data_IF_099051709514
#
_entry.id   IF_099051709514
#
_cell.length_a   1.000
_cell.length_b   1.000
_cell.length_c   1.000
_cell.angle_alpha   90.00
_cell.angle_beta   90.00
_cell.angle_gamma   90.00
#
_symmetry.space_group_name_H-M   'P 1'
#
loop_
_entity.id
_entity.type
_entity.pdbx_description
1 polymer ?
#
# COMPACT_ATOMS: atom_id res chain seq x y z
N UNK A 1 29.01 -3.97 -14.91
CA UNK A 1 28.76 -3.83 -13.29
C UNK A 1 27.20 -3.01 -12.87
N UNK A 2 26.44 -3.22 -12.15
CA UNK A 2 25.88 -2.22 -11.58
C UNK A 2 26.20 -0.84 -11.77
N UNK A 3 25.15 0.19 -12.01
CA UNK A 3 25.43 1.20 -12.15
C UNK A 3 24.27 2.27 -11.13
N UNK A 4 24.28 3.49 -11.19
CA UNK A 4 23.59 4.39 -10.11
C UNK A 4 23.41 3.75 -9.09
N UNK A 5 22.28 4.70 -8.30
CA UNK A 5 22.17 4.31 -6.72
C UNK A 5 20.69 3.20 -6.42
N UNK A 6 21.46 2.53 -5.53
CA UNK A 6 20.51 1.70 -5.43
C UNK A 6 19.74 1.58 -3.69
N UNK A 7 18.57 1.19 -3.73
CA UNK A 7 17.89 1.17 -1.98
C UNK A 7 18.18 0.11 -1.34
N UNK A 8 18.45 0.04 -0.30
CA UNK A 8 19.16 -1.19 0.60
C UNK A 8 18.78 -0.84 2.03
N UNK A 9 17.95 -2.65 2.41
CA UNK A 9 18.35 -2.91 3.82
C UNK A 9 19.76 -3.51 4.33
N UNK A 10 20.34 -2.07 4.90
CA UNK A 10 21.36 -2.26 5.84
C UNK A 10 21.71 -3.88 6.59
N UNK A 11 20.47 -4.33 7.18
CA UNK A 11 20.61 -5.51 7.72
C UNK A 11 20.78 -6.92 6.94
N UNK A 12 19.73 -6.65 5.90
CA UNK A 12 19.80 -8.02 4.78
C UNK A 12 21.13 -7.96 4.07
N UNK A 13 21.72 -6.57 4.05
CA UNK A 13 22.97 -6.97 3.24
C UNK A 13 24.13 -6.91 4.35
N UNK A 14 24.18 -6.32 5.33
CA UNK A 14 25.35 -6.97 6.10
C UNK A 14 25.60 -8.29 6.49
N UNK A 15 24.43 -8.78 6.78
CA UNK A 15 24.02 -10.37 6.70
C UNK A 15 24.52 -11.20 5.96
N UNK A 16 24.34 -11.27 4.71
CA UNK A 16 25.01 -11.99 3.18
C UNK A 16 26.41 -11.70 3.16
N UNK A 17 26.44 -10.25 3.76
CA UNK A 17 28.51 -10.12 3.25
C UNK A 17 29.46 -10.82 3.98
N UNK A 18 28.65 -10.78 5.24
CA UNK A 18 29.44 -11.09 6.58
C UNK A 18 30.45 -12.30 6.20
N UNK A 19 30.36 -13.32 5.34
CA UNK A 19 30.77 -14.50 5.38
C UNK A 19 30.06 -15.26 3.78
N UNK A 20 31.11 -16.12 2.79
CA UNK A 20 30.89 -16.79 1.58
C UNK A 20 30.13 -17.85 2.39
N UNK A 21 28.88 -17.79 1.22
CA UNK A 21 27.94 -19.43 2.11
C UNK A 21 28.33 -20.53 1.33
N UNK A 22 29.59 -20.63 1.00
CA UNK A 22 30.50 -22.06 0.27
C UNK A 22 31.55 -22.26 1.33
N UNK A 23 32.85 -21.60 1.55
CA UNK A 23 33.90 -21.08 2.28
C UNK A 23 33.89 -20.41 4.03
N UNK A 24 32.71 -20.53 4.14
CA UNK A 24 32.38 -19.59 5.55
C UNK A 24 33.65 -18.30 6.20
N UNK A 25 34.22 -17.87 5.21
CA UNK A 25 35.31 -16.79 5.06
C UNK A 25 34.76 -15.77 4.07
N UNK A 26 35.23 -14.57 5.14
CA UNK A 26 34.67 -12.95 5.18
C UNK A 26 35.27 -12.33 5.36
N UNK A 27 35.16 -10.65 5.12
CA UNK A 27 33.46 -10.33 4.55
C UNK A 27 33.52 -10.31 3.41
N UNK A 28 32.30 -10.38 2.23
CA UNK A 28 32.71 -10.31 1.04
C UNK A 28 32.68 -9.29 0.73
N UNK A 29 33.28 -8.36 -0.69
CA UNK A 29 33.82 -7.37 -0.74
C UNK A 29 32.50 -7.24 -2.08
N UNK A 30 31.60 -5.94 -2.10
CA UNK A 30 30.97 -5.65 -3.13
C UNK A 30 31.89 -4.77 -4.11
N UNK A 31 32.83 -5.12 -4.17
CA UNK A 31 33.65 -5.09 -5.26
C UNK A 31 34.14 -5.77 -6.47
N UNK A 32 33.61 -7.20 -5.94
CA UNK A 32 33.56 -8.16 -6.89
C UNK A 32 31.93 -8.37 -7.48
N UNK A 33 31.44 -7.59 -7.35
CA UNK A 33 29.97 -7.83 -8.22
C UNK A 33 30.11 -8.00 -9.81
N UNK A 34 29.75 -9.03 -9.85
CA UNK A 34 29.86 -9.98 -11.52
C UNK A 34 28.67 -8.78 -12.13
N UNK A 35 27.61 -9.38 -11.56
CA UNK A 35 26.26 -9.08 -12.12
C UNK A 35 25.19 -8.54 -11.24
N UNK A 36 24.25 -8.09 -11.97
CA UNK A 36 22.76 -7.19 -10.93
C UNK A 36 21.72 -7.61 -12.17
N UNK A 37 21.04 -8.93 -10.89
CA UNK A 37 19.20 -8.90 -11.17
C UNK A 37 18.64 -7.54 -10.43
N UNK A 38 17.71 -6.96 -11.41
CA UNK A 38 16.79 -6.32 -10.53
C UNK A 38 15.59 -6.98 -10.58
N UNK A 39 14.80 -6.64 -9.39
CA UNK A 39 13.52 -6.87 -9.02
C UNK A 39 12.90 -5.54 -8.59
N UNK A 40 12.55 -4.44 -9.32
CA UNK A 40 11.86 -2.81 -8.84
C UNK A 40 12.82 -2.48 -8.12
N UNK A 41 12.82 -1.78 -6.82
CA UNK A 41 13.73 -1.41 -5.85
C UNK A 41 14.62 -2.08 -5.25
N UNK A 42 14.25 -3.40 -5.75
CA UNK A 42 15.75 -4.23 -4.69
C UNK A 42 16.28 -4.62 -6.18
N UNK A 43 17.36 -5.25 -5.81
CA UNK A 43 18.86 -5.98 -6.36
C UNK A 43 19.08 -6.90 -5.75
N UNK A 44 19.49 -8.18 -6.56
CA UNK A 44 19.94 -9.51 -6.56
C UNK A 44 21.59 -8.95 -6.86
N UNK A 45 22.45 -9.16 -6.08
CA UNK A 45 23.71 -9.22 -6.89
C UNK A 45 24.43 -10.80 -6.86
N UNK A 46 25.38 -11.07 -7.84
CA UNK A 46 26.26 -11.93 -7.94
C UNK A 46 27.67 -11.44 -7.73
N UNK A 47 28.02 -12.17 -6.61
CA UNK A 47 29.48 -11.29 -5.92
C UNK A 47 30.20 -12.66 -5.74
N UNK A 48 31.45 -12.60 -6.30
CA UNK A 48 32.20 -13.89 -6.41
C UNK A 48 32.89 -13.54 -5.15
N UNK A 49 33.61 -14.56 -4.57
CA UNK A 49 34.39 -14.42 -3.40
C UNK A 49 35.99 -14.75 -3.29
N UNK A 50 36.05 -14.17 -2.79
CA UNK A 50 38.10 -14.12 -3.21
C UNK A 50 38.65 -14.94 -2.47
N UNK A 51 37.95 -15.58 -1.93
CA UNK A 51 38.70 -16.66 -1.19
C UNK A 51 38.38 -18.43 -1.81
N UNK A 52 37.16 -18.69 -2.45
CA UNK A 52 36.91 -20.06 -2.87
C UNK A 52 36.57 -19.86 -4.41
N UNK A 53 36.63 -18.39 -5.05
CA UNK A 53 35.99 -18.14 -6.18
C UNK A 53 34.42 -18.89 -6.46
N UNK A 54 33.74 -19.19 -5.79
CA UNK A 54 32.32 -19.12 -5.71
C UNK A 54 31.30 -17.98 -5.62
N UNK A 55 30.42 -17.92 -6.41
CA UNK A 55 29.64 -17.01 -6.93
C UNK A 55 28.41 -17.25 -5.54
N UNK A 56 28.45 -15.82 -4.96
CA UNK A 56 27.40 -15.57 -3.85
C UNK A 56 26.23 -14.40 -3.99
N UNK A 57 24.85 -15.10 -3.67
CA UNK A 57 23.95 -14.23 -3.98
C UNK A 57 23.54 -13.18 -2.94
N UNK A 58 23.53 -11.90 -3.29
CA UNK A 58 23.38 -10.60 -2.42
C UNK A 58 22.34 -10.15 -2.54
N UNK A 59 20.97 -10.30 -1.73
CA UNK A 59 20.06 -9.16 -1.56
C UNK A 59 19.67 -8.07 -1.06
N UNK A 60 19.53 -7.03 -1.57
CA UNK A 60 19.35 -5.61 -0.85
C UNK A 60 18.19 -5.41 -0.26
N UNK A 61 17.29 -6.38 -0.18
CA UNK A 61 16.06 -6.12 0.54
C UNK A 61 14.99 -7.77 0.94
N UNK A 62 15.08 -7.78 2.37
CA UNK A 62 14.12 -9.08 2.25
C UNK A 62 13.03 -8.86 1.26
N UNK A 63 12.45 -10.70 1.36
CA UNK A 63 11.39 -10.86 0.63
C UNK A 63 10.03 -11.43 1.62
N UNK A 64 8.86 -11.05 1.26
CA UNK A 64 7.54 -12.07 1.82
C UNK A 64 7.18 -12.60 0.71
N UNK A 65 6.11 -13.56 1.35
CA UNK A 65 4.80 -13.85 0.07
C UNK A 65 3.84 -13.31 -0.04
N UNK A 66 3.76 -12.63 -0.93
CA UNK A 66 2.26 -12.30 -1.49
C UNK A 66 1.43 -12.94 -2.46
N UNK A 67 0.17 -13.11 -1.56
CA UNK A 67 -0.71 -14.17 -2.20
C UNK A 67 -0.73 -15.31 -1.75
N UNK A 68 -1.51 -16.36 -2.59
CA UNK A 68 -1.81 -17.72 -2.56
C UNK A 68 -0.14 -18.69 -3.68
N UNK A 69 -0.17 -18.07 -4.38
CA UNK A 69 0.82 -18.48 -5.48
C UNK A 69 2.03 -17.33 -6.24
N UNK A 70 3.21 -18.08 -7.06
CA UNK A 70 3.59 -16.73 -7.36
C UNK A 70 4.97 -16.76 -6.72
N UNK A 71 5.91 -15.81 -7.25
CA UNK A 71 7.35 -15.42 -7.06
C UNK A 71 6.88 -14.50 -5.47
N UNK A 72 7.69 -14.79 -4.44
CA UNK A 72 8.18 -13.55 -3.42
C UNK A 72 8.09 -12.23 -4.33
N UNK A 73 8.05 -11.54 -3.34
CA UNK A 73 7.75 -10.06 -3.40
C UNK A 73 9.08 -9.56 -2.62
N UNK A 74 9.43 -8.47 -3.00
CA UNK A 74 10.86 -7.98 -2.02
C UNK A 74 9.81 -6.40 -1.02
N UNK A 75 10.60 -6.34 0.27
CA UNK A 75 9.49 -5.53 1.17
C UNK A 75 9.55 -4.52 0.70
N UNK A 76 11.02 -3.99 0.30
CA UNK A 76 11.15 -2.61 -0.46
C UNK A 76 10.14 -2.15 -1.35
N UNK A 77 9.80 -2.74 -2.07
CA UNK A 77 8.42 -2.15 -3.24
C UNK A 77 7.25 -1.98 -2.53
N UNK A 78 6.62 -3.20 -1.49
CA UNK A 78 5.80 -2.89 -0.29
C UNK A 78 5.82 -1.59 0.18
N UNK A 79 6.97 -1.50 1.10
CA UNK A 79 7.29 -0.20 1.91
C UNK A 79 7.47 1.18 1.04
N UNK A 80 7.92 1.18 -0.08
CA UNK A 80 7.86 2.40 -0.98
C UNK A 80 6.41 2.50 -2.15
N UNK A 81 5.88 1.30 -2.06
CA UNK A 81 4.47 1.64 -2.37
C UNK A 81 3.39 2.19 -1.30
N UNK A 82 3.80 1.74 -0.16
CA UNK A 82 3.03 2.14 1.09
C UNK A 82 3.57 3.57 1.25
N UNK A 83 4.62 3.71 1.21
CA UNK A 83 5.10 5.44 1.34
C UNK A 83 4.51 6.48 0.09
N UNK A 84 4.61 5.76 -0.88
CA UNK A 84 3.95 6.73 -1.81
C UNK A 84 2.49 6.82 -1.57
N UNK A 85 1.09 5.82 -1.21
CA UNK A 85 0.00 6.03 -0.32
C UNK A 85 0.26 6.69 0.74
N UNK A 86 1.10 6.71 1.39
CA UNK A 86 0.84 7.81 2.82
C UNK A 86 1.37 9.50 2.78
N UNK A 87 2.46 9.65 1.14
CA UNK A 87 2.29 11.17 0.82
C UNK A 87 1.58 11.09 -0.43
N UNK A 88 0.74 10.52 -0.37
CA UNK A 88 -0.55 10.80 -1.45
C UNK A 88 -0.05 10.64 -3.46
N UNK A 89 0.94 10.41 -3.37
CA UNK A 89 1.52 10.32 -4.63
C UNK A 89 1.67 8.86 -5.31
N UNK A 90 1.61 9.08 -6.76
CA UNK A 90 0.82 7.86 -7.44
C UNK A 90 2.30 6.91 -7.91
N UNK A 91 2.63 6.52 -9.17
CA UNK A 91 3.50 5.77 -9.45
C UNK A 91 4.09 6.97 -10.33
N UNK A 92 3.73 7.36 -10.86
CA UNK A 92 4.26 8.34 -11.90
C UNK A 92 5.52 9.40 -11.29
N UNK A 93 4.83 9.61 -10.07
CA UNK A 93 5.54 10.77 -8.91
C UNK A 93 6.98 10.28 -8.59
N UNK A 94 6.58 8.65 -7.86
CA UNK A 94 7.49 8.29 -7.35
C UNK A 94 8.92 8.01 -8.14
N UNK A 95 8.24 7.48 -9.54
CA UNK A 95 9.16 7.68 -10.79
C UNK A 95 9.81 8.38 -10.86
N UNK A 96 9.35 9.90 -11.05
CA UNK A 96 10.19 11.36 -11.32
C UNK A 96 11.32 11.14 -10.01
N UNK A 97 10.69 10.90 -8.80
CA UNK A 97 11.49 11.08 -7.31
C UNK A 97 12.75 10.00 -7.92
N UNK A 98 12.79 9.10 -8.05
CA UNK A 98 14.04 7.80 -8.43
C UNK A 98 14.39 8.19 -9.79
N UNK A 99 13.87 9.01 -10.48
CA UNK A 99 14.77 9.16 -11.61
C UNK A 99 15.82 10.12 -11.42
N UNK A 100 15.28 11.04 -10.64
CA UNK A 100 16.73 12.00 -10.20
C UNK A 100 17.45 11.77 -9.45
N UNK A 101 17.19 10.53 -8.44
CA UNK A 101 18.18 9.84 -7.75
C UNK A 101 19.09 9.14 -8.44
N UNK A 102 18.54 8.67 -9.82
CA UNK A 102 19.44 7.78 -10.39
C UNK A 102 19.38 6.06 -9.97
N UNK A 103 18.17 6.21 -9.34
CA UNK A 103 17.06 4.68 -8.91
C UNK A 103 16.46 4.05 -9.79
N UNK A 104 16.74 2.68 -10.38
CA UNK A 104 15.68 2.16 -11.24
C UNK A 104 14.53 1.97 -10.44
N UNK A 105 13.37 1.87 -11.15
CA UNK A 105 12.03 2.25 -10.47
C UNK A 105 11.37 0.83 -10.98
N UNK A 106 10.07 0.58 -10.17
CA UNK A 106 9.74 -0.86 -10.27
C UNK A 106 8.65 -0.14 -11.23
N UNK A 107 8.33 -1.57 -12.09
CA UNK A 107 7.31 -1.57 -13.21
C UNK A 107 5.82 -0.89 -12.85
N UNK A 108 4.96 -0.43 -13.50
CA UNK A 108 3.69 0.08 -13.07
C UNK A 108 2.96 -1.17 -12.67
N UNK A 109 3.17 -2.32 -13.67
CA UNK A 109 2.40 -3.49 -13.16
C UNK A 109 3.09 -3.74 -11.72
N UNK A 110 4.34 -3.76 -11.29
CA UNK A 110 4.53 -4.84 -10.09
C UNK A 110 4.09 -3.01 -8.98
N UNK A 111 4.06 -2.13 -9.32
CA UNK A 111 3.50 -1.16 -8.42
C UNK A 111 2.31 -0.99 -8.04
N UNK A 112 1.45 -1.23 -9.10
CA UNK A 112 -0.19 -1.66 -8.92
C UNK A 112 -0.32 -3.17 -7.92
N UNK A 113 0.65 -3.92 -8.00
CA UNK A 113 0.53 -5.48 -7.23
C UNK A 113 0.51 -5.18 -5.95
N UNK A 114 2.08 -4.35 -5.26
CA UNK A 114 2.01 -3.62 -4.20
C UNK A 114 0.86 -2.39 -3.46
N UNK A 115 0.58 -2.19 -4.52
CA UNK A 115 -0.69 -1.31 -4.18
C UNK A 115 -1.49 -2.11 -3.48
N UNK A 116 -2.32 -2.52 -4.08
CA UNK A 116 -3.63 -3.66 -3.82
C UNK A 116 -3.30 -4.51 -2.63
N UNK A 117 -1.94 -5.21 -2.34
CA UNK A 117 -1.29 -5.59 -0.91
C UNK A 117 -1.48 -4.77 0.37
N UNK A 118 -0.68 -3.69 -0.01
CA UNK A 118 -0.56 -2.68 1.15
C UNK A 118 -1.92 -1.98 1.36
N UNK A 119 -2.39 -1.98 0.82
CA UNK A 119 -3.89 -1.15 0.17
C UNK A 119 -5.20 -1.43 1.52
N UNK A 120 -4.93 -3.27 1.05
CA UNK A 120 -5.67 -4.33 1.93
C UNK A 120 -5.06 -4.47 3.70
N UNK A 121 -4.01 -4.15 3.76
CA UNK A 121 -3.65 -3.67 5.22
C UNK A 121 -3.74 -2.60 5.78
N UNK A 122 -4.05 -1.55 5.23
CA UNK A 122 -3.93 0.12 5.39
C UNK A 122 -5.65 -0.21 5.74
N UNK A 123 -6.60 -0.90 4.62
CA UNK A 123 -8.37 -1.03 5.21
C UNK A 123 -8.42 -1.79 6.15
N UNK A 124 -7.47 -2.81 6.95
CA UNK A 124 -7.83 -3.27 7.99
C UNK A 124 -7.20 -2.80 8.88
N UNK A 125 -6.14 -1.87 9.23
CA UNK A 125 -5.66 -1.25 10.46
C UNK A 125 -6.42 -0.03 10.40
N UNK A 126 -6.94 1.00 9.15
CA UNK A 126 -8.18 1.75 9.72
C UNK A 126 -9.67 1.47 9.84
N UNK A 127 -9.87 0.21 10.01
CA UNK A 127 -11.18 -0.04 10.65
C UNK A 127 -11.38 -1.08 12.12
N UNK A 128 -9.80 -1.21 12.62
CA UNK A 128 -9.51 -1.64 13.63
C UNK A 128 -9.64 -0.21 14.52
N UNK A 129 -8.83 0.95 14.01
CA UNK A 129 -8.44 2.37 14.35
C UNK A 129 -10.38 2.90 15.00
N UNK A 130 -11.26 2.98 13.81
CA UNK A 130 -12.14 2.83 13.53
C UNK A 130 -12.90 2.49 14.98
N UNK A 131 -13.00 1.26 15.21
CA UNK A 131 -13.70 0.57 16.08
C UNK A 131 -13.37 0.95 17.81
N UNK A 132 -12.05 1.11 17.84
CA UNK A 132 -11.53 1.26 19.25
C UNK A 132 -11.64 2.83 19.32
N UNK A 133 -11.58 3.98 18.47
CA UNK A 133 -11.62 5.32 18.24
C UNK A 133 -13.55 5.48 18.79
N UNK A 134 -14.46 4.55 18.34
CA UNK A 134 -15.99 4.88 19.04
C UNK A 134 -16.06 3.91 20.29
N UNK A 135 -15.45 2.92 20.30
CA UNK A 135 -15.27 1.89 22.07
C UNK A 135 -14.85 2.84 23.19
N UNK A 136 -13.27 3.71 22.91
CA UNK A 136 -12.90 4.58 23.34
C UNK A 136 -13.62 5.81 24.03
N UNK A 137 -14.61 6.61 22.91
CA UNK A 137 -15.65 7.56 22.34
C UNK A 137 -16.17 7.18 23.82
N UNK A 138 -17.14 6.27 23.10
CA UNK A 138 -18.41 5.95 24.30
C UNK A 138 -18.27 5.60 25.59
N UNK A 139 -17.07 4.72 26.14
CA UNK A 139 -16.37 4.96 27.27
C UNK A 139 -16.18 6.64 28.16
N UNK A 140 -15.71 7.51 27.38
CA UNK A 140 -15.74 8.88 27.42
C UNK A 140 -17.00 9.52 27.78
N UNK A 141 -18.28 9.79 27.15
CA UNK A 141 -19.45 9.37 27.27
C UNK A 141 -19.96 9.40 28.64
N UNK A 142 -19.89 7.82 28.63
CA UNK A 142 -20.22 6.93 30.22
C UNK A 142 -19.90 7.73 31.38
N UNK A 143 -18.53 8.06 30.58
CA UNK A 143 -17.89 8.44 32.87
C UNK A 143 -17.99 9.84 32.88
N UNK A 144 -18.52 10.41 32.27
CA UNK A 144 -18.77 11.71 32.36
C UNK A 144 -20.19 12.41 32.69
N UNK A 145 -21.05 11.21 32.75
CA UNK A 145 -22.95 10.93 32.78
C UNK A 145 -23.24 11.12 32.12
N UNK A 146 -23.54 10.46 30.26
CA UNK A 146 -24.26 10.63 29.40
C UNK A 146 -24.51 9.00 29.58
N UNK A 147 -25.68 8.37 30.17
CA UNK A 147 -27.01 7.32 29.93
C UNK A 147 -26.89 6.85 28.63
N UNK A 148 -26.31 5.42 28.68
CA UNK A 148 -27.13 4.41 27.71
C UNK A 148 -28.70 4.80 27.17
N UNK A 149 -29.35 4.50 26.36
CA UNK A 149 -30.38 4.27 25.62
C UNK A 149 -30.80 2.98 26.28
N UNK A 150 -32.33 2.64 25.68
CA UNK A 150 -33.24 1.36 26.20
C UNK A 150 -32.25 -0.05 25.10
N UNK A 151 -31.74 0.59 24.56
CA UNK A 151 -30.76 -0.53 23.40
C UNK A 151 -29.55 -0.42 23.68
N UNK A 152 -29.19 0.37 24.92
CA UNK A 152 -27.19 0.07 25.11
C UNK A 152 -26.51 1.22 24.52
N UNK A 153 -27.38 2.03 23.43
CA UNK A 153 -26.80 3.23 22.60
C UNK A 153 -26.36 4.12 23.22
N UNK A 154 -25.48 4.89 23.08
CA UNK A 154 -25.10 6.20 23.77
C UNK A 154 -24.89 7.42 22.56
N UNK A 155 -25.51 8.61 22.70
CA UNK A 155 -25.35 9.92 21.43
C UNK A 155 -24.14 10.00 21.29
N UNK A 156 -23.30 10.14 20.09
CA UNK A 156 -21.88 10.62 20.03
C UNK A 156 -21.91 11.62 19.17
N UNK A 157 -21.66 13.05 19.71
CA UNK A 157 -21.63 14.21 18.76
C UNK A 157 -20.59 14.09 17.37
N UNK A 158 -20.85 13.66 15.95
CA UNK A 158 -20.39 13.26 14.97
C UNK A 158 -20.26 14.50 13.72
N UNK A 159 -19.49 14.62 12.96
CA UNK A 159 -19.56 15.52 11.76
C UNK A 159 -19.46 14.55 10.77
N UNK A 160 -20.01 14.24 9.39
CA UNK A 160 -19.88 14.19 8.52
C UNK A 160 -19.24 14.99 7.42
N UNK A 161 -18.72 14.14 6.36
CA UNK A 161 -18.51 15.05 5.32
C UNK A 161 -17.79 13.80 3.99
N UNK A 162 -18.42 14.53 2.91
CA UNK A 162 -17.97 13.17 1.71
C UNK A 162 -16.91 14.26 0.09
N UNK A 163 -15.94 14.01 0.11
CA UNK A 163 -15.27 14.40 -0.84
C UNK A 163 -15.11 13.55 -2.59
N UNK A 164 -14.53 14.11 -3.56
CA UNK A 164 -15.05 13.57 -4.39
C UNK A 164 -13.63 13.63 -5.57
N UNK A 165 -12.59 13.01 -5.52
CA UNK A 165 -11.61 12.81 -6.54
C UNK A 165 -11.09 13.66 -7.56
N UNK A 166 -12.15 14.23 -8.35
CA UNK A 166 -12.09 14.77 -9.36
C UNK A 166 -12.24 16.55 -9.47
N UNK A 167 -11.44 16.99 -9.57
CA UNK A 167 -11.53 18.73 -8.96
C UNK A 167 -12.47 19.87 -10.30
N UNK A 168 -13.77 20.34 -9.75
CA UNK A 168 -14.55 20.76 -10.67
C UNK A 168 -15.64 20.51 -10.00
N UNK A 169 -16.84 21.63 -10.54
CA UNK A 169 -18.50 21.74 -10.36
C UNK A 169 -19.20 20.47 -11.10
N UNK A 170 -18.39 19.95 -11.61
CA UNK A 170 -19.19 18.87 -13.00
C UNK A 170 -19.71 17.56 -12.28
N UNK A 171 -19.53 17.14 -10.99
CA UNK A 171 -20.56 16.25 -10.46
C UNK A 171 -20.43 15.01 -10.79
N UNK A 172 -19.36 14.61 -11.63
CA UNK A 172 -19.14 13.63 -12.48
C UNK A 172 -17.66 12.68 -12.31
N UNK A 173 -17.36 13.18 -10.93
CA UNK A 173 -16.35 12.11 -10.16
C UNK A 173 -16.42 10.08 -10.25
N UNK A 174 -15.69 9.67 -10.78
CA UNK A 174 -15.69 8.50 -10.39
C UNK A 174 -15.38 7.62 -9.33
N UNK A 175 -15.15 8.22 -8.36
CA UNK A 175 -14.67 7.88 -6.79
C UNK A 175 -14.96 9.20 -5.85
N UNK A 176 -15.95 8.48 -4.77
CA UNK A 176 -15.95 9.78 -3.59
C UNK A 176 -15.58 8.89 -2.49
N UNK A 177 -14.94 9.45 -1.10
CA UNK A 177 -14.59 9.29 -0.05
C UNK A 177 -15.01 9.94 0.80
N UNK A 178 -16.53 9.23 1.87
CA UNK A 178 -16.75 9.66 3.26
C UNK A 178 -16.21 9.57 4.29
N UNK A 179 -16.35 10.59 5.40
CA UNK A 179 -15.76 9.88 7.04
C UNK A 179 -16.27 10.77 8.12
N UNK A 180 -16.66 9.90 8.85
CA UNK A 180 -17.16 10.75 9.98
C UNK A 180 -16.39 10.43 11.04
N UNK A 181 -16.86 11.65 11.46
CA UNK A 181 -15.74 12.16 12.95
C UNK A 181 -16.21 12.32 14.09
N UNK A 182 -15.49 12.40 15.37
CA UNK A 182 -16.08 12.62 16.61
C UNK A 182 -15.89 14.19 16.47
N UNK A 183 -17.00 14.85 17.16
CA UNK A 183 -16.66 16.49 17.15
C UNK A 183 -15.99 16.82 18.29
N UNK A 184 -15.58 15.82 19.62
CA UNK A 184 -14.87 16.30 20.42
C UNK A 184 -13.18 15.22 20.37
N UNK A 185 -13.34 14.45 19.71
CA UNK A 185 -11.72 14.04 19.80
C UNK A 185 -11.37 14.28 18.52
N UNK A 186 -12.13 14.73 17.01
CA UNK A 186 -11.49 14.66 16.35
C UNK A 186 -10.99 13.38 15.11
N UNK A 187 -11.49 12.16 15.93
CA UNK A 187 -10.79 11.27 15.39
C UNK A 187 -11.93 10.41 14.10
N UNK A 188 -11.58 9.92 13.80
CA UNK A 188 -12.37 9.24 12.45
C UNK A 188 -13.10 7.67 13.21
N UNK A 189 -14.27 7.43 12.93
CA UNK A 189 -15.58 6.92 13.60
C UNK A 189 -15.82 5.74 12.83
N UNK A 190 -16.59 6.51 11.34
CA UNK A 190 -16.20 5.31 10.07
C UNK A 190 -15.81 5.85 8.80
N UNK A 191 -15.54 5.72 7.84
CA UNK A 191 -15.37 5.83 6.35
C UNK A 191 -15.87 5.00 5.70
N UNK A 192 -16.59 5.78 4.33
CA UNK A 192 -17.11 4.75 3.29
C UNK A 192 -16.28 5.31 1.89
N UNK A 193 -16.05 4.13 0.87
CA UNK A 193 -15.60 5.07 -0.14
C UNK A 193 -16.53 4.94 -1.61
N UNK A 194 -16.75 5.06 -2.46
CA UNK A 194 -17.69 4.72 -3.65
C UNK A 194 -16.92 4.72 -4.95
N UNK A 195 -17.11 3.82 -5.72
CA UNK A 195 -16.69 3.88 -6.75
C UNK A 195 -17.75 3.60 -7.67
N UNK A 196 -17.55 4.07 -9.09
CA UNK A 196 -18.29 3.48 -10.33
C UNK A 196 -17.72 3.27 -11.46
N UNK A 197 -16.54 2.73 -10.99
CA UNK A 197 -15.59 2.32 -12.74
C UNK A 197 -15.10 0.95 -12.43
N UNK A 198 -15.07 0.07 -12.64
CA UNK A 198 -14.12 -0.87 -12.97
C UNK A 198 -13.33 -0.79 -14.44
N UNK A 199 -12.44 -0.91 -14.78
CA UNK A 199 -11.56 -0.85 -15.92
C UNK A 199 -11.95 -2.83 -16.73
N UNK A 200 -11.82 -3.67 -15.60
CA UNK A 200 -11.69 -5.11 -16.10
C UNK A 200 -13.56 -5.31 -16.40
N UNK A 201 -14.61 -5.03 -15.36
CA UNK A 201 -15.88 -4.79 -15.41
C UNK A 201 -16.52 -4.43 -16.98
N UNK A 202 -15.71 -3.08 -17.27
CA UNK A 202 -15.95 -2.13 -18.66
C UNK A 202 -15.43 -3.04 -19.64
N UNK A 203 -14.30 -3.78 -19.51
CA UNK A 203 -13.39 -4.49 -20.64
C UNK A 203 -14.65 -5.26 -21.27
N UNK A 204 -15.14 -6.41 -20.32
CA UNK A 204 -15.92 -7.65 -20.24
C UNK A 204 -17.41 -7.58 -20.65
N UNK A 205 -17.89 -5.99 -20.68
CA UNK A 205 -19.64 -5.83 -20.95
C UNK A 205 -19.45 -4.98 -22.64
N UNK A 206 -17.60 -4.19 -22.44
CA UNK A 206 -17.86 -3.91 -23.89
C UNK A 206 -17.42 -5.23 -25.13
N UNK A 207 -16.90 -6.04 -24.82
CA UNK A 207 -16.58 -7.61 -25.73
C UNK A 207 -17.91 -8.75 -25.27
N UNK A 208 -18.47 -8.21 -24.95
CA UNK A 208 -19.58 -9.35 -24.36
C UNK A 208 -18.74 -10.80 -23.70
N UNK A 209 -17.69 -10.43 -22.77
CA UNK A 209 -17.50 -12.09 -22.30
C UNK A 209 -17.40 -11.94 -20.85
N UNK A 210 -17.14 -12.50 -19.93
CA UNK A 210 -16.89 -12.63 -18.16
C UNK A 210 -15.91 -11.60 -17.92
N UNK A 211 -16.11 -11.18 -17.11
CA UNK A 211 -15.07 -10.69 -16.57
C UNK A 211 -14.04 -11.77 -15.69
N UNK A 212 -12.75 -12.15 -15.64
CA UNK A 212 -11.69 -12.41 -15.20
C UNK A 212 -11.82 -12.28 -13.47
N UNK A 213 -11.59 -12.58 -12.64
CA UNK A 213 -11.44 -12.64 -11.10
C UNK A 213 -10.35 -11.84 -10.94
N UNK A 214 -11.23 -10.63 -10.13
CA UNK A 214 -10.31 -9.95 -9.84
C UNK A 214 -10.77 -8.83 -8.64
N UNK A 215 -9.67 -8.08 -8.00
CA UNK A 215 -10.65 -7.02 -6.78
C UNK A 215 -11.07 -6.33 -7.16
N UNK A 216 -12.59 -6.31 -7.94
CA UNK A 216 -13.42 -5.31 -8.03
C UNK A 216 -13.79 -4.19 -6.85
N UNK A 217 -13.67 -3.07 -7.17
CA UNK A 217 -14.21 -2.31 -6.11
C UNK A 217 -15.15 -1.33 -6.58
N UNK A 218 -15.81 -1.81 -7.66
CA UNK A 218 -17.36 -0.86 -7.80
C UNK A 218 -18.21 -1.58 -6.89
N UNK A 219 -18.54 -0.26 -6.25
CA UNK A 219 -20.00 -0.67 -5.42
C UNK A 219 -20.65 0.34 -5.36
N UNK A 220 -20.76 1.32 -6.38
CA UNK A 220 -21.74 2.57 -7.02
C UNK A 220 -22.48 2.60 -8.28
N UNK A 221 -23.59 2.57 -8.57
CA UNK A 221 -24.51 2.65 -9.76
C UNK A 221 -25.55 4.35 -9.64
N UNK A 222 -25.55 5.21 -10.91
CA UNK A 222 -26.43 6.48 -10.75
C UNK A 222 -24.79 7.65 -10.63
N UNK A 223 -25.62 8.59 -9.99
CA UNK A 223 -25.36 10.13 -10.35
C UNK A 223 -23.73 10.02 -9.22
N UNK A 224 -22.96 11.16 -9.58
CA UNK A 224 -21.87 10.76 -8.27
C UNK A 224 -22.27 11.83 -6.74
N UNK A 225 -23.67 12.55 -7.50
CA UNK A 225 -24.22 13.13 -6.39
C UNK A 225 -25.17 12.25 -5.22
N UNK A 226 -25.46 11.23 -5.72
CA UNK A 226 -26.02 10.63 -4.86
C UNK A 226 -25.13 9.17 -3.80
N UNK A 227 -23.53 9.89 -4.29
CA UNK A 227 -22.83 9.14 -3.25
C UNK A 227 -22.54 9.25 -2.03
N UNK A 228 -22.61 10.91 -1.95
CA UNK A 228 -22.79 11.58 -0.49
C UNK A 228 -24.01 10.91 0.70
N UNK A 229 -25.25 11.17 0.23
CA UNK A 229 -26.56 10.15 1.03
C UNK A 229 -26.02 9.00 1.49
N UNK A 230 -25.80 8.31 0.35
CA UNK A 230 -25.66 6.70 0.37
C UNK A 230 -24.83 6.35 1.06
N UNK A 231 -23.53 7.82 1.65
CA UNK A 231 -21.98 7.00 2.28
C UNK A 231 -22.41 7.71 3.41
N UNK A 232 -23.46 8.45 3.93
CA UNK A 232 -23.50 8.72 5.28
C UNK A 232 -24.02 7.20 5.90
N UNK A 233 -22.64 7.32 7.20
CA UNK A 233 -22.16 5.88 8.19
C UNK A 233 -22.00 6.58 9.09
#
# INVERSE_FOLDING_TARGET
MPHGARIIDIDVLKGKLQKCQFCLKGPISLANIIDEKQYGLASQFRVKCQFCSKQNIINTSASHKSGKSGPKAYDINSKATLASLHAGIGETHLKSILSVMNIPPMSRASFKARERETGKAVEAVAKVSCEETIANEKKQLINIGEEPDENNLVSVPCSYDMGWQKRGKGFNSNTGQAATMSQTTGKIFDYATKVKKCRTCEYAQRTSTNAKAHDCRKNHTGSSKAMEPISAV
#
